data_IF_434774553306
#
_entry.id   IF_434774553306
#
_cell.length_a   1.000
_cell.length_b   1.000
_cell.length_c   1.000
_cell.angle_alpha   90.00
_cell.angle_beta   90.00
_cell.angle_gamma   90.00
#
_symmetry.space_group_name_H-M   'P 1'
#
loop_
_entity.id
_entity.type
_entity.pdbx_description
1 polymer ?
#
# COMPACT_ATOMS: atom_id res chain seq x y z
N UNK A 1 17.50 8.57 -4.32
CA UNK A 1 17.51 6.97 -4.58
C UNK A 1 18.38 6.98 -3.38
N UNK A 2 19.18 5.58 -2.70
CA UNK A 2 19.81 5.63 -1.49
C UNK A 2 20.66 4.39 -2.47
N UNK A 3 21.83 4.73 -1.94
CA UNK A 3 23.24 3.79 -2.85
C UNK A 3 23.64 2.41 -1.31
N UNK A 4 22.84 2.35 -0.14
CA UNK A 4 23.76 1.40 0.73
C UNK A 4 21.95 1.27 1.79
N UNK A 5 22.18 0.17 2.32
CA UNK A 5 21.30 -0.14 3.82
C UNK A 5 21.23 1.06 4.37
N UNK A 6 23.11 1.77 4.86
CA UNK A 6 23.09 2.45 5.75
C UNK A 6 21.92 3.80 5.19
N UNK A 7 22.42 4.48 3.91
CA UNK A 7 21.68 5.74 3.58
C UNK A 7 19.89 4.99 3.86
N UNK A 8 19.74 4.18 3.46
CA UNK A 8 18.00 3.91 3.88
C UNK A 8 18.04 4.50 5.34
N UNK A 9 18.42 3.57 6.10
CA UNK A 9 18.28 3.85 7.67
C UNK A 9 18.92 5.73 7.84
N UNK A 10 19.53 6.20 6.94
CA UNK A 10 19.58 7.36 7.25
C UNK A 10 18.33 8.36 6.98
N UNK A 11 17.99 8.19 5.47
CA UNK A 11 16.86 8.40 5.24
C UNK A 11 15.31 7.92 6.05
N UNK A 12 15.21 7.04 6.53
CA UNK A 12 13.98 6.34 7.42
C UNK A 12 14.46 7.35 8.96
N UNK A 13 15.20 7.37 8.95
CA UNK A 13 15.47 8.12 10.26
C UNK A 13 15.43 9.75 10.23
N UNK A 14 15.31 10.44 9.14
CA UNK A 14 15.13 11.75 8.88
C UNK A 14 13.80 12.37 8.84
N UNK A 15 12.96 11.06 7.82
CA UNK A 15 11.64 10.72 7.93
C UNK A 15 11.47 10.70 9.11
N UNK A 16 11.61 10.13 10.04
CA UNK A 16 10.95 10.02 11.40
C UNK A 16 11.25 11.01 12.26
N UNK A 17 11.95 11.47 12.44
CA UNK A 17 12.60 13.61 12.80
C UNK A 17 11.42 14.26 12.29
N UNK A 18 11.44 14.60 11.03
CA UNK A 18 10.71 15.63 9.81
C UNK A 18 9.49 15.11 10.42
N UNK A 19 8.95 14.04 10.28
CA UNK A 19 6.87 14.31 10.76
C UNK A 19 6.82 13.53 11.83
N UNK A 20 7.86 13.69 12.72
CA UNK A 20 7.87 13.43 14.31
C UNK A 20 6.84 12.33 14.70
N UNK A 21 7.18 10.90 13.70
CA UNK A 21 6.50 9.52 14.35
C UNK A 21 7.16 8.99 15.63
N UNK A 22 5.89 8.74 16.21
CA UNK A 22 6.07 7.96 17.77
C UNK A 22 6.90 6.71 17.18
N UNK A 23 7.26 6.11 18.71
CA UNK A 23 7.83 4.90 18.68
C UNK A 23 7.31 3.57 18.20
N UNK A 24 6.26 3.70 18.40
CA UNK A 24 4.88 2.38 17.51
C UNK A 24 4.95 2.42 16.59
N UNK A 25 4.75 3.82 15.78
CA UNK A 25 4.77 4.07 14.59
C UNK A 25 4.98 2.62 13.51
N UNK A 26 4.62 2.03 12.58
CA UNK A 26 4.98 1.70 11.71
C UNK A 26 5.20 2.24 10.43
N UNK A 27 6.89 2.16 10.26
CA UNK A 27 7.35 3.31 9.16
C UNK A 27 7.23 2.58 7.97
N UNK A 28 5.70 2.86 7.18
CA UNK A 28 5.89 2.08 5.52
C UNK A 28 7.04 3.08 4.66
N UNK A 29 7.84 2.59 4.05
CA UNK A 29 8.35 2.34 2.95
C UNK A 29 8.45 1.66 1.57
N UNK A 30 8.82 2.64 0.19
CA UNK A 30 8.69 1.91 -1.17
C UNK A 30 9.96 1.94 -1.98
N UNK A 31 9.78 1.60 -3.16
CA UNK A 31 10.75 1.59 -4.15
C UNK A 31 12.44 1.87 -3.72
N UNK A 32 12.39 1.19 -2.81
CA UNK A 32 14.17 0.31 -2.84
C UNK A 32 15.00 -0.13 -3.74
N UNK A 33 15.76 -0.52 -4.06
CA UNK A 33 16.28 -1.05 -5.30
C UNK A 33 17.97 -1.17 -4.73
N UNK A 34 18.35 -2.60 -4.73
CA UNK A 34 19.37 -3.11 -4.61
C UNK A 34 20.51 -2.49 -5.79
N UNK A 35 20.19 -2.49 -7.05
CA UNK A 35 20.67 -2.19 -7.91
C UNK A 35 21.48 -0.63 -7.85
N UNK A 36 20.60 0.19 -7.54
CA UNK A 36 21.33 1.31 -6.71
C UNK A 36 22.23 1.54 -5.94
N UNK A 37 22.60 0.51 -5.29
CA UNK A 37 23.50 0.27 -3.92
C UNK A 37 25.29 0.23 -4.85
N UNK A 38 26.15 0.67 -4.10
CA UNK A 38 27.58 0.36 -4.30
C UNK A 38 28.15 -0.36 -4.33
N UNK A 39 27.69 -1.34 -3.69
CA UNK A 39 27.34 -3.17 -3.94
C UNK A 39 26.52 -3.29 -3.96
N UNK A 40 25.97 -4.87 -5.06
CA UNK A 40 24.41 -5.09 -5.34
C UNK A 40 24.22 -6.61 -3.92
N UNK A 41 25.19 -6.91 -3.33
CA UNK A 41 25.42 -7.48 -2.72
C UNK A 41 24.97 -7.23 -1.25
N UNK A 42 24.04 -7.66 -0.85
CA UNK A 42 23.72 -7.09 0.92
C UNK A 42 24.12 -8.55 1.81
N UNK A 43 25.06 -7.99 2.78
CA UNK A 43 25.40 -8.74 4.13
C UNK A 43 24.59 -8.47 4.65
N UNK A 44 24.70 -9.76 5.72
CA UNK A 44 23.96 -9.90 7.04
C UNK A 44 24.34 -8.70 7.89
N UNK A 45 25.64 -8.33 7.74
CA UNK A 45 26.09 -7.27 8.29
C UNK A 45 25.53 -5.60 7.88
N UNK A 46 24.94 -5.65 6.91
CA UNK A 46 24.08 -4.49 6.43
C UNK A 46 22.98 -4.82 6.97
N UNK A 47 22.29 -5.56 6.77
CA UNK A 47 20.80 -6.21 7.36
C UNK A 47 20.49 -5.94 8.72
N UNK A 48 21.54 -6.08 9.28
CA UNK A 48 21.35 -5.80 11.04
C UNK A 48 21.27 -4.15 11.17
N UNK A 49 22.16 -3.49 10.37
CA UNK A 49 21.60 -1.98 10.27
C UNK A 49 20.49 -1.11 10.84
N UNK A 50 19.61 -2.21 10.06
CA UNK A 50 18.21 -1.64 10.07
C UNK A 50 17.70 -1.79 12.03
N UNK A 51 18.14 -2.56 12.54
CA UNK A 51 18.06 -2.04 14.22
C UNK A 51 18.76 -0.89 14.86
N UNK A 52 19.37 -0.53 13.61
CA UNK A 52 19.49 1.05 14.22
C UNK A 52 18.52 2.01 14.35
N UNK A 53 16.94 1.70 13.56
CA UNK A 53 15.80 2.70 13.48
C UNK A 53 14.95 1.91 14.82
N UNK A 54 14.55 2.49 15.90
CA UNK A 54 13.77 1.52 16.74
C UNK A 54 12.40 1.68 16.72
N UNK A 55 12.02 2.57 15.80
CA UNK A 55 10.38 1.94 15.29
C UNK A 55 10.55 1.16 14.25
N UNK A 56 8.75 0.33 13.84
CA UNK A 56 8.83 -0.88 13.66
C UNK A 56 8.97 -0.13 12.01
N UNK A 57 9.40 -1.22 11.05
CA UNK A 57 9.64 -0.26 9.75
C UNK A 57 9.47 -2.00 8.81
N UNK A 58 8.05 -1.49 7.54
CA UNK A 58 8.04 -2.39 6.40
C UNK A 58 8.59 -1.66 5.31
N UNK A 59 9.91 -1.52 4.83
CA UNK A 59 10.17 -1.20 3.64
C UNK A 59 10.10 -1.95 2.11
N UNK A 60 9.73 -1.56 1.49
CA UNK A 60 9.19 -2.90 0.25
C UNK A 60 10.00 -1.96 -0.72
N UNK A 61 10.94 -3.35 -1.56
CA UNK A 61 11.47 -2.82 -2.71
C UNK A 61 10.71 -2.53 -4.21
N UNK A 62 11.65 -2.44 -4.90
CA UNK A 62 10.88 -1.65 -6.42
C UNK A 62 9.66 -2.44 -7.29
N UNK A 63 10.43 -3.78 -6.98
CA UNK A 63 9.53 -4.75 -7.19
C UNK A 63 8.38 -5.14 -6.67
N UNK A 64 8.30 -4.83 -5.54
CA UNK A 64 6.90 -5.23 -4.30
C UNK A 64 7.15 -6.61 -4.00
N UNK A 65 8.10 -7.70 -4.72
CA UNK A 65 7.61 -8.91 -4.16
C UNK A 65 8.84 -9.21 -3.03
N UNK A 66 9.40 -8.09 -2.57
CA UNK A 66 10.10 -8.35 -1.18
C UNK A 66 10.16 -6.99 -0.40
N UNK A 67 10.49 -7.14 0.97
CA UNK A 67 10.59 -6.08 1.96
C UNK A 67 11.68 -6.31 3.01
N UNK A 68 12.78 -5.03 3.44
CA UNK A 68 12.97 -4.70 4.50
C UNK A 68 12.24 -4.84 5.50
N UNK A 69 12.16 -5.83 6.99
CA UNK A 69 11.56 -5.43 8.10
C UNK A 69 12.76 -5.29 9.32
N UNK A 70 12.87 -5.09 10.55
CA UNK A 70 13.40 -4.97 11.77
C UNK A 70 12.68 -5.94 13.08
N UNK A 71 13.68 -5.87 13.86
CA UNK A 71 13.12 -6.51 15.19
C UNK A 71 11.58 -6.23 16.02
N UNK A 72 12.00 -4.79 15.43
CA UNK A 72 10.80 -4.37 16.13
C UNK A 72 9.91 -4.90 15.01
N UNK A 73 9.39 -4.76 13.84
CA UNK A 73 8.20 -5.02 13.01
C UNK A 73 7.29 -6.08 13.26
N UNK A 74 6.31 -5.73 13.50
CA UNK A 74 5.41 -6.69 14.53
C UNK A 74 5.17 -8.11 13.40
N UNK A 75 4.88 -9.22 13.73
CA UNK A 75 5.00 -10.74 12.50
C UNK A 75 3.89 -11.14 13.63
N UNK A 76 2.41 -11.92 12.49
CA UNK A 76 2.10 -12.82 12.72
C UNK A 76 2.78 -14.23 13.42
N UNK A 77 3.65 -14.18 12.96
CA UNK A 77 4.73 -15.45 13.29
C UNK A 77 6.08 -15.25 13.42
N UNK A 78 6.83 -15.88 14.41
CA UNK A 78 8.14 -15.67 14.38
C UNK A 78 9.39 -15.83 13.06
N UNK A 79 9.99 -14.76 12.39
CA UNK A 79 10.68 -14.97 11.47
C UNK A 79 12.19 -14.17 12.12
N UNK A 80 13.21 -15.10 11.61
CA UNK A 80 14.62 -14.71 12.09
C UNK A 80 15.56 -13.72 10.71
N UNK A 81 14.94 -12.83 10.59
CA UNK A 81 15.61 -12.36 9.08
C UNK A 81 14.65 -11.20 8.75
N UNK A 82 15.77 -10.60 7.89
CA UNK A 82 15.21 -8.82 8.14
C UNK A 82 15.27 -8.19 6.46
N UNK A 83 15.30 -9.29 5.35
CA UNK A 83 14.56 -9.42 4.44
C UNK A 83 13.71 -10.62 3.80
N UNK A 84 12.36 -10.05 3.70
CA UNK A 84 11.45 -11.17 3.34
C UNK A 84 10.97 -10.90 2.38
N UNK A 85 10.61 -12.38 1.45
CA UNK A 85 9.92 -12.34 0.30
C UNK A 85 8.87 -12.18 0.09
N UNK A 86 8.39 -12.95 -1.07
CA UNK A 86 6.78 -12.59 -1.96
C UNK A 86 5.46 -12.77 -0.64
N UNK A 87 6.37 -14.28 -0.40
CA UNK A 87 5.28 -15.40 0.57
C UNK A 87 5.01 -15.08 1.62
N UNK A 88 6.25 -13.97 2.50
CA UNK A 88 6.33 -14.03 3.75
C UNK A 88 5.57 -12.12 3.68
N UNK A 89 5.44 -11.72 2.66
CA UNK A 89 4.87 -9.94 3.12
C UNK A 89 3.77 -9.90 3.68
N UNK A 90 2.90 -10.44 4.08
CA UNK A 90 1.10 -10.67 4.45
C UNK A 90 1.75 -11.07 5.91
N UNK A 91 2.77 -11.86 6.30
CA UNK A 91 3.47 -11.94 7.74
C UNK A 91 3.32 -10.67 8.82
N UNK A 92 3.59 -9.24 8.03
CA UNK A 92 3.75 -8.09 8.69
C UNK A 92 2.34 -7.07 9.23
N UNK A 93 2.35 -7.40 10.25
CA UNK A 93 0.83 -6.98 11.12
C UNK A 93 0.78 -5.11 10.37
N UNK A 94 -0.20 -4.73 9.57
CA UNK A 94 -0.13 -3.51 9.57
C UNK A 94 -1.56 -3.10 9.75
N UNK A 95 -1.09 -1.96 10.60
CA UNK A 95 -2.16 -1.42 10.86
C UNK A 95 -3.43 -0.94 10.18
N UNK A 96 -4.77 -1.36 10.13
CA UNK A 96 -6.04 -0.76 9.28
C UNK A 96 -5.77 0.79 9.36
N UNK A 97 -6.23 1.66 8.30
CA UNK A 97 -6.77 3.33 7.87
C UNK A 97 -7.85 3.01 8.75
N UNK A 98 -7.99 4.25 9.97
CA UNK A 98 -9.01 4.60 9.84
C UNK A 98 -9.99 5.44 8.66
N UNK A 99 -11.16 5.39 8.76
CA UNK A 99 -12.00 6.31 7.89
C UNK A 99 -11.68 7.29 7.18
N UNK A 100 -11.24 8.23 8.09
CA UNK A 100 -10.90 9.74 7.93
C UNK A 100 -9.45 9.83 7.85
N UNK A 101 -8.80 8.78 7.83
CA UNK A 101 -7.11 8.89 6.75
C UNK A 101 -7.23 8.12 5.56
N UNK A 102 -8.36 7.34 5.23
CA UNK A 102 -8.59 7.05 3.84
C UNK A 102 -8.85 7.86 3.07
N UNK A 103 -10.19 8.70 3.78
CA UNK A 103 -10.78 9.93 3.07
C UNK A 103 -9.57 11.02 2.68
N UNK A 104 -8.64 11.17 3.69
CA UNK A 104 -7.47 12.19 3.14
C UNK A 104 -6.43 11.30 2.12
N UNK A 105 -6.23 10.24 2.28
CA UNK A 105 -5.64 9.53 0.93
C UNK A 105 -6.36 9.67 -0.15
N UNK A 106 -7.69 9.49 -0.43
CA UNK A 106 -8.30 9.93 -1.46
C UNK A 106 -8.55 11.01 -1.96
N UNK A 107 -8.87 12.09 -0.67
CA UNK A 107 -8.42 13.24 -1.35
C UNK A 107 -7.30 13.91 -1.74
N UNK A 108 -5.97 13.44 -1.35
CA UNK A 108 -5.00 13.60 -1.93
C UNK A 108 -4.84 12.96 -3.01
N UNK A 109 -4.93 11.56 -2.91
CA UNK A 109 -4.58 11.55 -4.95
C UNK A 109 -5.64 12.05 -6.04
N UNK A 110 -6.85 12.22 -5.29
CA UNK A 110 -7.67 12.81 -6.40
C UNK A 110 -7.06 14.52 -6.90
N UNK A 111 -6.59 15.04 -6.01
CA UNK A 111 -6.02 16.59 -5.91
C UNK A 111 -4.71 16.24 -6.81
N UNK A 112 -3.69 15.13 -6.89
CA UNK A 112 -2.93 14.64 -7.89
C UNK A 112 -3.60 14.69 -9.41
N UNK A 113 -4.73 13.61 -9.44
CA UNK A 113 -5.66 13.04 -10.47
C UNK A 113 -5.67 15.02 -11.44
N UNK A 114 -6.50 15.57 -10.56
CA UNK A 114 -6.84 16.93 -11.06
C UNK A 114 -6.07 17.78 -11.57
N UNK A 115 -4.46 17.73 -11.44
CA UNK A 115 -3.30 18.28 -11.34
C UNK A 115 -2.97 17.99 -12.73
N UNK A 116 -3.27 16.29 -13.06
CA UNK A 116 -3.08 15.78 -14.43
C UNK A 116 -4.18 15.85 -14.85
N UNK A 117 -5.46 17.04 -15.10
CA UNK A 117 -6.81 16.85 -15.88
C UNK A 117 -7.59 15.67 -15.76
N UNK A 118 -6.77 14.79 -15.04
CA UNK A 118 -8.00 13.59 -14.99
C UNK A 118 -8.97 13.72 -14.20
N UNK A 119 -9.98 13.57 -14.71
CA UNK A 119 -11.78 13.87 -13.63
C UNK A 119 -12.57 12.28 -14.19
N UNK A 120 -12.22 11.32 -14.36
CA UNK A 120 -13.20 10.22 -14.07
C UNK A 120 -11.58 9.11 -14.10
N UNK A 121 -12.09 8.04 -13.55
CA UNK A 121 -10.84 6.50 -13.17
C UNK A 121 -12.09 5.45 -12.94
N UNK A 122 -11.39 4.43 -12.94
CA UNK A 122 -11.35 2.94 -13.21
C UNK A 122 -11.06 2.28 -11.70
N UNK A 123 -11.36 2.37 -10.60
CA UNK A 123 -10.75 1.57 -9.76
C UNK A 123 -10.24 0.38 -9.58
N UNK A 124 -9.25 -0.58 -9.09
CA UNK A 124 -9.26 -1.80 -8.38
C UNK A 124 -9.36 -2.30 -7.59
N UNK A 125 -10.69 -2.57 -7.18
CA UNK A 125 -11.18 -2.23 -5.62
C UNK A 125 -11.35 -4.19 -4.77
N UNK A 126 -10.21 -3.87 -3.72
CA UNK A 126 -10.56 -5.62 -2.69
C UNK A 126 -11.41 -5.85 -2.28
N UNK A 127 -11.53 -7.06 -1.10
CA UNK A 127 -12.51 -7.01 -0.41
C UNK A 127 -13.26 -5.76 0.11
N UNK A 128 -12.31 -5.40 0.78
CA UNK A 128 -12.60 -4.03 1.31
C UNK A 128 -13.73 -2.95 0.63
N UNK A 129 -14.66 -3.28 -0.57
CA UNK A 129 -14.96 -1.96 -0.94
C UNK A 129 -15.94 -1.67 -0.83
N UNK A 130 -16.95 -2.16 0.15
CA UNK A 130 -17.98 -1.92 1.05
C UNK A 130 -17.10 -0.23 1.61
N UNK A 131 -16.41 -0.21 2.59
CA UNK A 131 -15.71 0.67 3.41
C UNK A 131 -14.93 1.73 2.47
N UNK A 132 -14.63 1.80 1.48
CA UNK A 132 -14.10 2.42 0.45
C UNK A 132 -15.36 3.11 -0.08
N UNK A 133 -16.75 2.37 -0.86
CA UNK A 133 -17.82 2.91 -1.56
C UNK A 133 -18.24 3.81 -0.71
N UNK A 134 -17.97 3.83 0.85
CA UNK A 134 -19.16 4.33 1.62
C UNK A 134 -18.12 6.04 2.14
N UNK A 135 -16.73 5.65 2.44
CA UNK A 135 -15.88 7.02 2.21
C UNK A 135 -16.34 7.82 0.78
N UNK A 136 -15.84 7.24 -0.59
CA UNK A 136 -16.19 7.95 -1.56
C UNK A 136 -17.59 8.62 -2.17
N UNK A 137 -18.57 7.94 -1.30
CA UNK A 137 -20.53 8.46 -1.44
C UNK A 137 -20.41 9.30 -0.31
N UNK A 138 -19.44 9.54 0.83
CA UNK A 138 -19.73 10.69 1.80
C UNK A 138 -18.74 11.33 0.88
N UNK A 139 -18.33 11.58 0.19
CA UNK A 139 -17.04 12.62 0.11
C UNK A 139 -17.72 13.56 -1.31
N UNK A 140 -18.51 12.66 -1.86
CA UNK A 140 -19.99 13.19 -3.33
C UNK A 140 -20.44 13.81 -2.31
N UNK A 141 -21.44 13.30 -1.39
CA UNK A 141 -22.55 14.05 -0.73
C UNK A 141 -22.08 15.28 -0.04
N UNK A 142 -20.70 15.47 0.52
CA UNK A 142 -20.49 16.32 1.19
C UNK A 142 -20.09 17.45 -0.41
N UNK A 143 -20.01 17.69 -1.71
CA UNK A 143 -19.61 18.40 -2.53
C UNK A 143 -17.74 18.12 -2.56
N UNK A 144 -17.00 17.22 -2.24
CA UNK A 144 -15.84 17.10 -1.90
C UNK A 144 -15.10 15.98 -2.58
N UNK A 145 -15.47 15.41 -3.36
CA UNK A 145 -15.57 14.71 -4.31
C UNK A 145 -15.57 15.03 -5.71
N UNK A 146 -14.74 15.64 -6.44
CA UNK A 146 -14.63 16.29 -8.06
C UNK A 146 -14.00 15.70 -9.24
N UNK A 147 -14.38 13.85 -8.75
CA UNK A 147 -13.94 13.15 -10.39
C UNK A 147 -14.89 12.16 -10.28
N UNK A 148 -15.28 11.66 -11.46
CA UNK A 148 -15.75 10.38 -11.38
C UNK A 148 -15.26 8.91 -11.11
N UNK A 149 -15.99 7.95 -10.08
CA UNK A 149 -14.79 6.57 -9.79
C UNK A 149 -15.96 5.75 -10.11
N UNK A 150 -15.66 4.84 -11.43
CA UNK A 150 -16.12 3.56 -11.07
C UNK A 150 -15.11 2.67 -10.73
N UNK A 151 -15.87 1.82 -9.52
CA UNK A 151 -15.21 0.62 -9.06
C UNK A 151 -15.27 -0.54 -9.67
N UNK A 152 -14.51 -1.51 -10.10
CA UNK A 152 -13.89 -2.75 -10.67
C UNK A 152 -13.97 -3.46 -9.41
N UNK A 153 -15.00 -4.61 -8.96
CA UNK A 153 -14.55 -4.99 -7.72
C UNK A 153 -14.44 -6.59 -7.95
N UNK A 154 -13.49 -6.82 -6.94
CA UNK A 154 -12.81 -8.01 -7.16
C UNK A 154 -13.31 -8.84 -5.88
N UNK A 155 -14.30 -9.49 -6.09
CA UNK A 155 -15.08 -10.57 -5.47
C UNK A 155 -15.03 -11.97 -5.16
N UNK A 156 -14.48 -12.56 -4.28
CA UNK A 156 -15.33 -14.15 -4.24
C UNK A 156 -16.07 -14.59 -4.13
N UNK A 157 -16.64 -15.92 -4.89
CA UNK A 157 -17.69 -16.70 -5.24
C UNK A 157 -18.55 -16.27 -4.34
N UNK A 158 -18.28 -16.58 -2.93
CA UNK A 158 -19.41 -16.31 -2.25
C UNK A 158 -20.27 -15.07 -1.83
N UNK A 159 -19.06 -14.31 -2.68
CA UNK A 159 -19.68 -12.52 -2.79
C UNK A 159 -20.38 -12.39 -3.87
N UNK A 160 -20.91 -13.02 -4.77
CA UNK A 160 -21.79 -12.65 -6.23
C UNK A 160 -22.69 -12.83 -5.95
N UNK A 161 -23.93 -13.18 -4.86
CA UNK A 161 -25.22 -13.13 -4.61
C UNK A 161 -25.10 -11.48 -3.87
N UNK A 162 -24.31 -11.36 -3.44
CA UNK A 162 -24.23 -9.34 -2.33
C UNK A 162 -24.15 -8.40 -3.69
N UNK A 163 -23.18 -8.92 -4.53
CA UNK A 163 -22.67 -8.14 -5.95
C UNK A 163 -24.40 -7.63 -6.42
N UNK A 164 -24.57 -9.11 -6.72
CA UNK A 164 -26.18 -8.71 -7.75
C UNK A 164 -27.26 -7.99 -6.80
N UNK A 165 -27.04 -7.74 -5.81
CA UNK A 165 -27.80 -7.11 -4.94
C UNK A 165 -27.36 -5.02 -4.24
N UNK A 166 -26.39 -5.30 -5.33
CA UNK A 166 -25.76 -4.01 -4.98
C UNK A 166 -26.37 -3.12 -5.84
N UNK A 167 -27.19 -1.78 -5.16
CA UNK A 167 -27.61 -0.63 -5.91
C UNK A 167 -26.42 0.20 -6.11
N UNK A 168 -26.14 0.54 -7.55
CA UNK A 168 -25.59 2.20 -7.35
C UNK A 168 -26.71 3.57 -7.20
N UNK A 169 -26.34 3.99 -5.86
CA UNK A 169 -27.04 5.05 -5.91
C UNK A 169 -26.46 6.69 -5.69
N UNK A 170 -25.19 6.09 -6.25
CA UNK A 170 -24.54 7.87 -6.92
C UNK A 170 -24.21 8.05 -7.91
N UNK A 171 -24.13 9.15 -7.98
CA UNK A 171 -24.10 9.89 -9.64
C UNK A 171 -22.48 9.87 -9.90
N UNK A 172 -21.79 10.11 -9.02
CA UNK A 172 -20.41 10.27 -9.77
C UNK A 172 -19.47 8.96 -9.10
N UNK A 173 -20.10 7.85 -8.07
CA UNK A 173 -19.17 6.45 -7.71
C UNK A 173 -20.34 5.75 -8.11
N UNK A 174 -19.81 4.84 -8.96
CA UNK A 174 -20.80 3.66 -9.39
C UNK A 174 -19.61 2.88 -9.31
N UNK A 175 -20.66 1.64 -8.73
CA UNK A 175 -20.29 0.20 -8.17
C UNK A 175 -20.29 -0.35 -9.82
N UNK A 176 -18.98 -0.96 -10.64
CA UNK A 176 -19.22 -1.36 -11.61
C UNK A 176 -19.14 -2.54 -11.98
N UNK A 177 -18.29 -2.84 -12.78
CA UNK A 177 -18.07 -4.66 -13.04
C UNK A 177 -17.32 -5.63 -12.07
N UNK A 178 -17.54 -7.04 -12.51
CA UNK A 178 -16.39 -7.67 -11.38
C UNK A 178 -15.22 -7.77 -12.30
N UNK A 179 -13.73 -7.25 -11.61
CA UNK A 179 -12.75 -8.03 -12.02
C UNK A 179 -11.90 -8.87 -12.12
N UNK A 180 -12.12 -9.86 -12.86
CA UNK A 180 -10.93 -11.44 -12.49
C UNK A 180 -10.19 -11.27 -13.19
N UNK A 181 -8.93 -12.18 -13.03
CA UNK A 181 -7.88 -12.51 -13.34
C UNK A 181 -7.83 -13.78 -13.89
N UNK A 182 -7.30 -14.06 -14.82
CA UNK A 182 -7.05 -15.38 -16.21
C UNK A 182 -5.63 -15.98 -15.37
N UNK A 183 -4.73 -14.96 -15.42
CA UNK A 183 -3.21 -15.04 -14.82
C UNK A 183 -2.71 -13.88 -14.42
N UNK A 184 -1.44 -14.00 -14.01
CA UNK A 184 -0.45 -12.78 -12.89
C UNK A 184 0.22 -11.57 -14.03
N UNK A 185 1.20 -11.75 -13.86
CA UNK A 185 2.04 -10.77 -14.77
C UNK A 185 3.40 -11.47 -15.62
N UNK A 186 3.20 -10.67 -16.57
CA UNK A 186 4.49 -10.84 -17.58
C UNK A 186 6.06 -10.50 -16.31
N UNK A 187 6.17 -9.85 -15.75
CA UNK A 187 7.38 -9.65 -14.69
C UNK A 187 7.82 -11.18 -14.13
N UNK A 188 6.46 -11.32 -13.41
CA UNK A 188 6.90 -12.53 -12.37
C UNK A 188 6.94 -13.97 -13.46
N UNK A 189 6.59 -13.55 -14.91
CA UNK A 189 6.45 -14.93 -15.58
C UNK A 189 5.83 -15.71 -15.51
N UNK A 190 4.43 -15.48 -15.36
CA UNK A 190 3.25 -16.06 -14.42
C UNK A 190 1.96 -15.93 -15.48
N UNK A 191 1.99 -15.07 -16.76
CA UNK A 191 1.10 -14.96 -18.05
C UNK A 191 1.30 -15.71 -19.04
#
# INVERSE_FOLDING_TARGET
TCSSIQQIVSCVQNFIRDKQKSKNDLIVGINWSQENFDSRQISDADLHMLDQIEQPIFLQRCCYHAALINRYTPLKFEVSKYLISETELDIVHKPSLSAAEVEQVILNAVDQLNRLGVTSIQSDDLEQYKDIYSVLTNLERQGRLNINVQMQLRIQEHQISEFKALQNQSKQVSIGPVKLFADESLGAQTA
#
